data_IF_111781335228
#
_entry.id   IF_111781335228
#
_cell.length_a   1.000
_cell.length_b   1.000
_cell.length_c   1.000
_cell.angle_alpha   90.00
_cell.angle_beta   90.00
_cell.angle_gamma   90.00
#
_symmetry.space_group_name_H-M   'P 1'
#
loop_
_entity.id
_entity.type
_entity.pdbx_description
1 polymer ?
#
# COMPACT_ATOMS: atom_id res chain seq x y z
N UNK A 1 -0.90 -22.52 17.72
CA UNK A 1 -1.23 -21.43 17.37
C UNK A 1 -0.87 -20.09 16.92
N UNK A 2 0.30 -19.62 17.75
CA UNK A 2 1.53 -18.65 17.62
C UNK A 2 2.03 -18.66 16.39
N UNK A 3 2.51 -20.05 15.77
CA UNK A 3 3.39 -20.37 14.98
C UNK A 3 2.71 -20.26 13.56
N UNK A 4 1.20 -20.61 13.15
CA UNK A 4 0.46 -20.25 12.46
C UNK A 4 -0.02 -18.66 12.01
N UNK A 5 -0.60 -18.29 12.67
CA UNK A 5 -0.15 -16.61 12.68
C UNK A 5 0.63 -16.25 11.50
N UNK A 6 1.72 -16.57 12.10
CA UNK A 6 3.07 -16.02 12.10
C UNK A 6 3.29 -16.21 10.33
N UNK A 7 2.94 -17.66 10.24
CA UNK A 7 3.52 -18.51 8.82
C UNK A 7 2.46 -17.92 8.07
N UNK A 8 0.79 -17.84 8.26
CA UNK A 8 -0.19 -17.24 7.75
C UNK A 8 0.17 -15.75 7.15
N UNK A 9 0.79 -15.06 7.90
CA UNK A 9 1.18 -13.52 7.66
C UNK A 9 2.17 -13.43 7.06
N UNK A 10 3.54 -13.94 6.67
CA UNK A 10 4.39 -14.33 5.46
C UNK A 10 3.61 -14.90 4.11
N UNK A 11 3.02 -16.16 4.25
CA UNK A 11 2.43 -16.50 3.20
C UNK A 11 1.65 -15.33 2.59
N UNK A 12 0.94 -14.87 3.07
CA UNK A 12 0.11 -14.06 2.49
C UNK A 12 0.75 -12.87 1.67
N UNK A 13 1.84 -12.02 2.49
CA UNK A 13 3.00 -11.67 2.06
C UNK A 13 3.53 -11.63 0.63
N UNK A 14 3.81 -13.15 0.17
CA UNK A 14 4.55 -13.70 -0.39
C UNK A 14 3.51 -14.12 -1.67
N UNK A 15 2.28 -14.12 -1.51
CA UNK A 15 1.20 -13.75 -2.42
C UNK A 15 1.10 -12.94 -2.70
N UNK A 16 0.99 -12.29 -2.17
CA UNK A 16 0.75 -10.62 -2.24
C UNK A 16 1.28 -10.04 -3.73
N UNK A 17 2.68 -10.68 -3.10
CA UNK A 17 3.80 -9.71 -4.04
C UNK A 17 4.35 -10.73 -5.48
N UNK A 18 4.14 -11.96 -5.15
CA UNK A 18 3.63 -12.64 -6.36
C UNK A 18 2.73 -12.12 -7.38
N UNK A 19 1.36 -11.69 -6.52
CA UNK A 19 0.13 -11.37 -7.98
C UNK A 19 0.69 -10.34 -8.18
N UNK A 20 1.21 -9.44 -7.50
CA UNK A 20 1.41 -8.03 -7.91
C UNK A 20 3.20 -8.12 -8.96
N UNK A 21 3.71 -9.15 -9.34
CA UNK A 21 4.96 -9.36 -10.48
C UNK A 21 4.11 -9.87 -11.20
N UNK A 22 3.44 -10.80 -11.13
CA UNK A 22 2.80 -11.62 -12.17
C UNK A 22 1.73 -10.80 -12.76
N UNK A 23 1.28 -9.73 -12.33
CA UNK A 23 0.08 -9.47 -12.69
C UNK A 23 0.02 -8.99 -14.34
N UNK A 24 0.77 -9.27 -15.22
CA UNK A 24 0.83 -8.61 -16.39
C UNK A 24 0.27 -9.63 -17.19
N UNK A 25 -0.34 -10.94 -16.42
CA UNK A 25 -0.79 -12.32 -17.17
C UNK A 25 -2.37 -11.78 -17.01
N UNK A 26 -2.57 -11.29 -16.32
CA UNK A 26 -4.30 -11.06 -16.05
C UNK A 26 -4.39 -9.58 -16.63
N UNK A 27 -5.41 -9.50 -17.88
CA UNK A 27 -5.95 -8.16 -18.38
C UNK A 27 -6.63 -7.47 -16.61
N UNK A 28 -6.45 -7.50 -16.13
CA UNK A 28 -6.74 -6.68 -14.91
C UNK A 28 -6.94 -5.53 -14.89
N UNK A 29 -7.49 -4.74 -16.19
CA UNK A 29 -7.03 -3.53 -15.32
C UNK A 29 -7.53 -3.08 -13.79
N UNK A 30 -7.28 -2.28 -12.96
CA UNK A 30 -7.45 -2.23 -11.79
C UNK A 30 -8.76 -1.92 -11.93
N UNK A 31 -9.76 -2.33 -11.74
CA UNK A 31 -11.30 -2.25 -11.54
C UNK A 31 -11.52 -1.42 -10.01
N UNK A 32 -11.26 -0.20 -10.10
CA UNK A 32 -11.51 0.61 -9.94
C UNK A 32 -13.29 1.19 -9.80
N UNK A 33 -13.87 0.32 -8.96
CA UNK A 33 -15.45 0.83 -9.38
C UNK A 33 -15.64 2.61 -8.99
N UNK A 34 -14.80 3.07 -7.97
CA UNK A 34 -14.76 4.67 -7.89
C UNK A 34 -14.69 4.92 -9.30
N UNK A 35 -13.28 4.99 -9.82
CA UNK A 35 -13.22 5.46 -10.96
C UNK A 35 -14.22 5.23 -12.51
N UNK A 36 -14.53 4.26 -12.30
CA UNK A 36 -15.50 3.67 -13.57
C UNK A 36 -17.09 4.79 -13.11
N UNK A 37 -17.37 4.92 -11.98
CA UNK A 37 -18.97 5.03 -11.60
C UNK A 37 -18.36 7.33 -11.71
N UNK A 38 -17.88 7.26 -11.34
CA UNK A 38 -17.15 9.06 -11.43
C UNK A 38 -16.35 9.56 -12.27
N UNK A 39 -15.49 8.98 -12.83
CA UNK A 39 -14.82 9.32 -13.83
C UNK A 39 -13.46 10.04 -13.14
N UNK A 40 -13.20 9.50 -12.10
CA UNK A 40 -12.44 10.32 -10.87
C UNK A 40 -11.28 9.83 -10.58
N UNK A 41 -9.95 9.22 -10.49
CA UNK A 41 -9.09 8.47 -10.06
C UNK A 41 -9.49 8.45 -8.64
N UNK A 42 -9.24 7.41 -7.86
CA UNK A 42 -9.43 7.47 -6.44
C UNK A 42 -7.77 7.06 -5.40
N UNK A 43 -7.62 7.82 -4.67
CA UNK A 43 -6.83 8.05 -3.71
C UNK A 43 -5.44 6.57 -3.89
N UNK A 44 -6.27 5.40 -4.42
CA UNK A 44 -5.16 4.39 -4.36
C UNK A 44 -5.05 3.72 -6.06
N UNK A 45 -5.44 4.64 -6.80
CA UNK A 45 -5.66 4.13 -8.26
C UNK A 45 -3.90 4.71 -8.54
N UNK A 46 -3.53 3.67 -9.36
CA UNK A 46 -1.92 3.01 -10.23
C UNK A 46 -1.46 2.68 -9.19
N UNK A 47 -1.54 2.61 -7.70
CA UNK A 47 -0.84 1.74 -7.14
C UNK A 47 -0.47 0.27 -7.07
N UNK A 48 -1.07 -0.32 -7.26
CA UNK A 48 -0.66 -1.79 -8.13
C UNK A 48 0.65 -1.26 -9.26
N UNK A 49 0.31 -0.31 -10.16
CA UNK A 49 1.34 -0.08 -11.33
C UNK A 49 2.53 0.41 -10.73
N UNK A 50 2.22 1.70 -9.41
CA UNK A 50 3.86 1.88 -8.67
C UNK A 50 4.04 0.73 -7.54
N UNK A 51 3.72 -0.36 -7.45
CA UNK A 51 4.38 -1.64 -6.54
C UNK A 51 5.10 -2.31 -7.96
N UNK A 52 4.99 -2.44 -8.88
CA UNK A 52 5.63 -3.03 -9.87
C UNK A 52 6.94 -2.49 -10.22
N UNK A 53 6.76 -0.97 -10.47
CA UNK A 53 7.48 -0.31 -10.99
C UNK A 53 8.59 -0.26 -9.87
N UNK A 54 8.07 -0.15 -8.42
CA UNK A 54 9.61 -0.78 -7.07
C UNK A 54 9.90 -1.95 -7.61
N UNK A 55 9.45 -2.76 -7.83
CA UNK A 55 9.30 -4.20 -7.81
C UNK A 55 10.71 -4.64 -9.14
N UNK A 56 10.31 -3.81 -10.39
CA UNK A 56 11.25 -3.40 -11.06
C UNK A 56 12.08 -2.19 -10.79
N UNK A 57 12.41 -2.33 -9.85
CA UNK A 57 13.65 -1.21 -9.66
C UNK A 57 13.93 0.11 -9.71
N UNK A 58 12.77 0.92 -10.61
CA UNK A 58 12.60 2.20 -11.18
C UNK A 58 11.57 2.77 -9.76
N UNK A 59 12.09 3.43 -8.72
CA UNK A 59 11.69 3.89 -7.45
C UNK A 59 11.28 5.17 -7.93
N UNK A 60 12.09 6.00 -9.00
CA UNK A 60 11.42 7.55 -9.53
C UNK A 60 10.27 7.17 -10.36
N UNK A 61 9.85 6.43 -11.18
CA UNK A 61 9.09 6.04 -11.97
C UNK A 61 7.40 5.67 -10.75
N UNK A 62 7.68 4.58 -9.77
CA UNK A 62 7.01 4.13 -8.74
C UNK A 62 6.38 5.48 -7.87
N UNK A 63 7.67 6.39 -7.56
CA UNK A 63 6.93 7.44 -7.13
C UNK A 63 5.96 8.58 -7.29
N UNK A 64 6.64 8.57 -8.68
CA UNK A 64 5.74 9.73 -9.88
C UNK A 64 3.82 8.92 -9.64
N UNK A 65 4.30 7.93 -10.19
CA UNK A 65 2.78 6.90 -9.91
C UNK A 65 2.01 7.41 -8.88
N UNK A 66 2.49 6.80 -7.81
CA UNK A 66 1.49 6.91 -6.99
C UNK A 66 2.76 6.91 -5.18
N UNK A 67 2.99 8.02 -4.63
CA UNK A 67 3.82 7.75 -3.72
C UNK A 67 3.69 7.30 -2.23
N UNK A 68 1.88 7.35 -2.18
CA UNK A 68 1.59 6.85 -1.07
C UNK A 68 1.54 5.21 -1.15
N UNK A 69 1.46 4.62 -2.07
CA UNK A 69 1.47 3.18 -2.50
C UNK A 69 2.91 2.93 -2.35
N UNK A 70 4.22 3.75 -2.72
CA UNK A 70 4.96 3.26 -2.52
C UNK A 70 5.90 3.06 -1.05
N UNK A 71 5.42 3.87 -0.32
CA UNK A 71 5.21 4.26 1.28
C UNK A 71 4.51 3.09 1.96
N UNK A 72 3.42 2.76 1.15
CA UNK A 72 2.41 1.33 1.77
C UNK A 72 3.39 0.18 1.74
N UNK A 73 4.18 -0.05 0.22
CA UNK A 73 5.08 -1.41 -0.17
C UNK A 73 6.02 -1.41 0.38
N UNK A 74 6.69 -0.49 0.82
CA UNK A 74 8.12 -0.44 1.80
C UNK A 74 7.71 -0.81 3.41
N UNK A 75 6.52 -0.25 3.78
CA UNK A 75 6.02 -0.43 5.38
C UNK A 75 5.28 -1.29 5.83
N UNK A 76 4.46 -2.44 4.31
CA UNK A 76 4.16 -3.86 4.90
C UNK A 76 4.86 -4.88 5.06
N UNK A 77 6.44 -4.75 4.26
CA UNK A 77 6.90 -5.97 4.89
C UNK A 77 7.94 -5.66 6.29
N UNK A 78 8.02 -4.29 6.46
CA UNK A 78 8.53 -3.88 8.00
C UNK A 78 7.51 -4.43 9.01
N UNK A 79 6.26 -4.08 8.64
CA UNK A 79 5.04 -4.47 9.45
C UNK A 79 4.74 -5.87 10.28
N UNK A 80 4.70 -6.70 9.10
CA UNK A 80 4.72 -7.97 8.69
C UNK A 80 6.22 -8.57 9.25
N UNK A 81 7.35 -8.53 9.14
CA UNK A 81 8.62 -8.40 10.28
C UNK A 81 8.37 -8.29 11.61
N UNK A 82 7.83 -7.12 12.24
CA UNK A 82 7.67 -6.56 13.28
C UNK A 82 6.20 -7.72 14.00
N UNK A 83 5.40 -7.74 12.85
CA UNK A 83 4.43 -8.95 13.43
C UNK A 83 4.63 -10.47 13.76
N UNK A 84 5.33 -10.77 13.00
CA UNK A 84 6.15 -11.81 13.22
C UNK A 84 7.04 -12.05 14.24
N UNK A 85 7.58 -11.23 15.06
CA UNK A 85 9.06 -11.33 16.47
C UNK A 85 8.11 -11.48 17.45
N UNK A 86 6.52 -10.24 17.33
CA UNK A 86 5.90 -10.22 18.12
C UNK A 86 4.99 -11.28 18.50
N UNK A 87 4.63 -12.37 17.30
CA UNK A 87 3.86 -13.08 17.54
C UNK A 87 5.01 -14.44 18.06
N UNK A 88 6.04 -14.72 17.84
CA UNK A 88 6.42 -16.12 17.92
C UNK A 88 6.98 -15.58 19.62
N UNK A 89 7.77 -14.04 19.97
CA UNK A 89 8.18 -13.96 21.58
C UNK A 89 7.57 -14.05 22.01
N UNK A 90 5.84 -13.29 21.41
CA UNK A 90 4.43 -12.90 22.43
C UNK A 90 4.89 -12.04 23.33
N UNK A 91 5.71 -11.00 22.36
CA UNK A 91 5.57 -9.32 23.07
C UNK A 91 4.55 -8.68 22.08
N UNK A 92 3.97 -7.39 22.60
CA UNK A 92 3.01 -6.81 21.92
C UNK A 92 3.55 -5.73 21.55
N UNK A 93 4.49 -5.16 21.07
CA UNK A 93 4.93 -4.04 20.20
C UNK A 93 3.85 -3.10 19.01
N UNK A 94 3.57 -4.27 18.28
CA UNK A 94 2.63 -3.60 17.05
C UNK A 94 1.22 -3.71 17.64
N UNK A 95 0.68 -3.96 18.36
CA UNK A 95 -0.61 -3.89 19.05
C UNK A 95 -0.67 -2.54 20.23
N UNK A 96 0.80 -1.99 20.88
CA UNK A 96 0.78 -1.24 21.79
C UNK A 96 1.20 0.02 20.60
N UNK A 97 1.86 -0.04 19.42
CA UNK A 97 1.91 1.37 18.03
C UNK A 97 0.38 1.32 17.99
N UNK A 98 -0.42 0.62 17.77
CA UNK A 98 -2.06 0.57 17.03
C UNK A 98 -2.87 1.06 17.91
N UNK A 99 -2.24 0.77 19.31
CA UNK A 99 -3.84 1.31 20.50
C UNK A 99 -3.09 2.67 21.04
N UNK A 100 -2.30 2.74 20.64
CA UNK A 100 -1.84 4.75 20.83
C UNK A 100 -2.66 5.75 20.14
N UNK A 101 -3.44 6.18 21.06
CA UNK A 101 -4.67 7.18 21.13
C UNK A 101 -4.02 8.35 20.39
N UNK A 102 -4.65 8.06 18.70
CA UNK A 102 -4.29 8.85 18.04
C UNK A 102 -4.73 10.06 18.15
N UNK A 103 -3.67 11.40 18.48
CA UNK A 103 -4.20 12.82 19.17
C UNK A 103 -4.72 13.34 17.31
N UNK A 104 -5.46 14.55 17.52
CA UNK A 104 -6.54 15.26 16.46
C UNK A 104 -5.43 15.41 15.62
N UNK A 105 -4.18 16.27 16.12
CA UNK A 105 -3.04 16.47 15.22
C UNK A 105 -2.66 15.17 13.99
N UNK A 106 -2.89 13.92 14.70
CA UNK A 106 -2.06 13.04 13.50
C UNK A 106 -2.94 12.49 12.93
N UNK A 107 -4.58 12.92 13.60
CA UNK A 107 -5.17 12.40 12.52
C UNK A 107 -5.58 13.47 11.24
N UNK A 108 -5.44 14.46 11.33
CA UNK A 108 -5.66 15.87 10.54
C UNK A 108 -4.10 15.21 9.77
N UNK A 109 -2.77 15.34 9.99
CA UNK A 109 -1.64 14.81 9.00
C UNK A 109 -1.53 13.63 8.43
N UNK A 110 -2.20 12.70 8.72
CA UNK A 110 -2.56 11.61 8.06
C UNK A 110 -3.81 11.79 7.01
N UNK A 111 -4.79 12.68 7.49
CA UNK A 111 -5.66 12.89 6.31
C UNK A 111 -5.10 13.63 5.07
N UNK A 112 -4.51 14.66 5.62
CA UNK A 112 -3.88 15.99 4.55
C UNK A 112 -2.40 14.95 3.53
N UNK A 113 -2.42 14.09 3.89
CA UNK A 113 -1.20 13.23 3.23
C UNK A 113 -1.97 12.38 2.37
N UNK A 114 -3.31 11.96 2.17
CA UNK A 114 -4.28 11.46 1.77
C UNK A 114 -4.72 11.75 0.67
N UNK A 115 -4.94 13.30 1.16
CA UNK A 115 -5.98 14.30 -0.01
C UNK A 115 -5.01 14.87 -0.97
N UNK A 116 -3.60 14.79 -0.31
CA UNK A 116 -2.08 15.77 -0.94
C UNK A 116 -2.39 14.81 -2.61
N UNK A 117 -2.17 13.11 -2.12
CA UNK A 117 -2.17 12.41 -2.93
C UNK A 117 -3.16 12.10 -3.84
N UNK A 118 -4.54 12.28 -3.11
CA UNK A 118 -5.51 12.15 -4.14
C UNK A 118 -5.77 13.02 -5.63
N UNK A 119 -5.25 14.19 -4.83
CA UNK A 119 -5.09 15.75 -5.44
C UNK A 119 -4.01 15.45 -7.07
N UNK A 120 -2.67 14.91 -6.48
CA UNK A 120 -2.01 14.37 -7.57
C UNK A 120 -2.09 13.19 -8.57
N UNK A 121 -3.19 12.52 -7.92
CA UNK A 121 -3.66 11.27 -8.71
C UNK A 121 -4.63 11.70 -9.82
N UNK A 122 -5.71 13.08 -9.65
CA UNK A 122 -6.38 13.53 -10.49
C UNK A 122 -5.40 14.20 -10.96
N UNK A 123 -4.44 15.32 -10.80
CA UNK A 123 -3.83 16.05 -11.39
C UNK A 123 -3.13 14.98 -12.28
N UNK A 124 -2.07 14.21 -12.58
CA UNK A 124 -1.56 13.25 -13.20
C UNK A 124 -2.54 12.58 -14.36
N UNK A 125 -3.97 12.33 -13.77
CA UNK A 125 -5.03 11.41 -15.18
C UNK A 125 -5.24 12.32 -15.80
N UNK A 126 -5.30 14.21 -15.53
CA UNK A 126 -6.04 14.93 -16.72
C UNK A 126 -4.68 15.85 -17.08
N UNK A 127 -3.66 15.53 -16.92
CA UNK A 127 -2.63 16.29 -17.44
C UNK A 127 -1.59 15.60 -18.12
N UNK A 128 -1.21 14.23 -17.68
CA UNK A 128 0.21 13.12 -17.99
C UNK A 128 -1.23 11.92 -18.38
N UNK A 129 -1.66 12.24 -19.79
CA UNK A 129 -2.34 10.65 -20.42
C UNK A 129 -0.91 9.88 -20.89
N UNK A 130 -0.83 9.08 -19.78
CA UNK A 130 -0.03 7.84 -20.22
C UNK A 130 -0.16 6.81 -20.43
#
# INVERSE_FOLDING_TARGET
MRKCKALFAILSLIIATLWVWRGDSFPIHPFCPFHKITGIPCPGCGGTRAARLLLAGDLKAAILMNPLSVLLCILTPILTIIFCYDTLKGTKHLESILKKKWNKTTFIIVMSIIIINWVWNIYKEFNIVV
#
